data_IF_807708861866
#
_entry.id   IF_807708861866
#
_cell.length_a   1.000
_cell.length_b   1.000
_cell.length_c   1.000
_cell.angle_alpha   90.00
_cell.angle_beta   90.00
_cell.angle_gamma   90.00
#
_symmetry.space_group_name_H-M   'P 1'
#
loop_
_entity.id
_entity.type
_entity.pdbx_description
1 polymer ?
#
# COMPACT_ATOMS: atom_id res chain seq x y z
N UNK A 1 -49.03 13.09 -0.48
CA UNK A 1 -48.31 14.33 -1.51
C UNK A 1 -47.39 13.98 -2.40
N UNK A 2 -47.57 13.24 -3.77
CA UNK A 2 -48.14 13.87 -4.62
C UNK A 2 -47.16 14.45 -5.61
N UNK A 3 -46.04 13.72 -6.49
CA UNK A 3 -45.65 13.91 -7.72
C UNK A 3 -45.83 15.36 -8.57
N UNK A 4 -44.65 15.79 -9.44
CA UNK A 4 -44.66 16.69 -10.95
C UNK A 4 -43.87 18.35 -10.54
N UNK A 5 -43.25 18.73 -11.28
CA UNK A 5 -43.15 18.36 -13.27
C UNK A 5 -41.35 19.10 -13.08
N UNK A 6 -40.64 18.37 -14.15
CA UNK A 6 -41.05 18.53 -15.59
C UNK A 6 -40.86 19.66 -16.48
N UNK A 7 -39.31 19.82 -17.60
CA UNK A 7 -39.76 21.09 -18.49
C UNK A 7 -38.04 20.96 -18.83
N UNK A 8 -37.66 20.13 -20.05
CA UNK A 8 -37.47 20.24 -21.52
C UNK A 8 -36.77 21.11 -22.07
N UNK A 9 -35.56 20.37 -22.86
CA UNK A 9 -34.56 20.50 -23.83
C UNK A 9 -35.55 20.87 -25.00
N UNK A 10 -34.05 21.67 -25.91
CA UNK A 10 -34.57 20.86 -27.10
C UNK A 10 -33.36 20.88 -28.29
N UNK A 11 -33.08 19.85 -28.66
CA UNK A 11 -32.64 19.18 -29.58
C UNK A 11 -31.55 20.46 -30.03
N UNK A 12 -30.00 19.30 -30.72
CA UNK A 12 -29.34 19.75 -31.79
C UNK A 12 -28.46 18.27 -32.17
N UNK A 13 -29.46 17.33 -33.12
CA UNK A 13 -28.28 16.15 -33.82
C UNK A 13 -27.93 17.12 -35.29
N UNK A 14 -26.34 16.62 -35.18
CA UNK A 14 -25.98 17.06 -36.66
C UNK A 14 -24.28 15.97 -36.89
N UNK A 15 -24.71 14.50 -36.99
CA UNK A 15 -24.52 14.13 -38.27
C UNK A 15 -22.79 13.81 -38.32
N UNK A 16 -22.63 12.46 -37.68
CA UNK A 16 -21.01 12.11 -38.05
C UNK A 16 -20.87 11.69 -39.57
N UNK A 17 -20.35 12.03 -40.60
CA UNK A 17 -19.38 11.73 -41.44
C UNK A 17 -18.27 11.15 -41.53
N UNK A 18 -17.11 10.64 -41.72
CA UNK A 18 -16.03 10.41 -42.27
C UNK A 18 -15.88 10.17 -44.08
N UNK A 19 -15.10 10.99 -44.75
CA UNK A 19 -14.05 9.67 -45.31
C UNK A 19 -12.64 10.25 -45.86
N UNK A 20 -11.76 8.97 -45.87
CA UNK A 20 -10.71 8.81 -46.61
C UNK A 20 -9.23 8.95 -46.42
N UNK A 21 -8.99 8.32 -46.68
CA UNK A 21 -6.90 8.39 -46.64
C UNK A 21 -6.45 8.47 -47.54
N UNK A 22 -5.23 9.11 -47.25
CA UNK A 22 -4.05 9.21 -48.23
C UNK A 22 -2.59 9.76 -46.95
N UNK A 23 -2.08 9.07 -47.43
CA UNK A 23 -0.98 9.22 -48.33
C UNK A 23 0.14 10.22 -48.35
N UNK A 24 1.65 9.70 -47.57
CA UNK A 24 2.89 10.91 -47.85
C UNK A 24 3.52 11.10 -46.51
N UNK A 25 4.52 10.32 -46.82
CA UNK A 25 6.15 10.36 -46.16
C UNK A 25 6.62 11.35 -44.82
N UNK A 26 7.33 10.46 -44.11
CA UNK A 26 8.17 10.85 -43.22
C UNK A 26 8.66 12.49 -43.26
N UNK A 27 8.36 12.72 -42.51
CA UNK A 27 9.74 13.95 -42.27
C UNK A 27 10.59 13.54 -41.16
N UNK A 28 12.17 13.46 -41.72
CA UNK A 28 13.29 13.94 -41.22
C UNK A 28 13.67 14.85 -40.52
N UNK A 29 14.03 14.80 -39.48
CA UNK A 29 14.58 16.15 -38.42
C UNK A 29 15.64 15.91 -37.95
N UNK A 30 16.97 15.99 -38.54
CA UNK A 30 17.78 16.69 -38.06
C UNK A 30 18.67 16.27 -36.98
N UNK A 31 19.63 15.23 -36.83
CA UNK A 31 20.95 15.25 -35.88
C UNK A 31 21.61 16.90 -35.54
N UNK A 32 21.62 17.37 -34.36
CA UNK A 32 21.98 18.17 -34.24
C UNK A 32 23.65 18.10 -33.83
N UNK A 33 24.53 18.28 -34.44
CA UNK A 33 26.26 17.99 -34.47
C UNK A 33 26.28 18.64 -33.67
N UNK A 34 27.46 17.87 -32.87
CA UNK A 34 27.55 18.13 -31.38
C UNK A 34 29.01 18.79 -31.38
N UNK A 35 29.51 20.24 -31.68
CA UNK A 35 30.76 20.50 -32.14
C UNK A 35 31.70 20.98 -31.26
N UNK A 36 32.55 19.62 -30.60
CA UNK A 36 33.81 20.35 -29.32
C UNK A 36 34.68 20.58 -30.07
N UNK A 37 35.36 21.51 -30.00
CA UNK A 37 36.72 22.60 -30.65
C UNK A 37 37.63 22.05 -29.59
N UNK A 38 38.63 21.57 -30.21
CA UNK A 38 39.78 20.62 -29.41
C UNK A 38 40.94 21.32 -30.63
N UNK A 39 41.53 22.34 -29.92
CA UNK A 39 42.86 23.33 -30.12
C UNK A 39 43.99 22.08 -29.95
N UNK A 40 44.60 21.18 -30.75
CA UNK A 40 45.40 20.71 -30.76
C UNK A 40 47.01 21.80 -31.54
N UNK A 41 47.82 21.68 -30.62
CA UNK A 41 48.91 22.37 -31.28
C UNK A 41 50.36 21.31 -31.13
N UNK A 42 50.31 20.99 -32.62
CA UNK A 42 51.63 20.43 -33.13
C UNK A 42 53.14 21.18 -33.01
N UNK A 43 53.97 20.38 -32.30
CA UNK A 43 55.41 20.86 -32.64
C UNK A 43 56.29 19.69 -32.77
N UNK A 44 56.29 19.35 -33.97
CA UNK A 44 57.43 18.52 -34.51
C UNK A 44 58.90 18.60 -34.38
N UNK A 45 59.82 17.75 -33.89
CA UNK A 45 61.39 17.91 -34.43
C UNK A 45 61.62 16.51 -34.49
N UNK A 46 62.73 16.18 -35.95
CA UNK A 46 63.09 14.92 -35.79
C UNK A 46 64.66 15.08 -35.41
N UNK A 47 65.26 13.77 -35.68
CA UNK A 47 66.90 13.86 -35.38
C UNK A 47 67.26 12.52 -34.12
N UNK A 48 67.64 11.31 -34.12
CA UNK A 48 68.04 10.50 -34.74
C UNK A 48 68.86 9.72 -34.17
N UNK A 49 69.51 8.22 -34.69
CA UNK A 49 69.91 7.59 -33.90
C UNK A 49 71.32 7.67 -33.08
N UNK A 50 71.71 7.13 -32.31
CA UNK A 50 72.87 5.91 -32.28
C UNK A 50 72.52 5.38 -30.76
N UNK A 51 73.54 3.96 -31.04
CA UNK A 51 73.35 3.09 -30.13
C UNK A 51 74.45 2.97 -29.23
N UNK A 52 74.95 2.46 -27.75
CA UNK A 52 75.96 2.22 -27.30
C UNK A 52 75.57 2.34 -25.56
N UNK A 53 75.76 0.99 -24.98
CA UNK A 53 75.65 0.30 -23.71
C UNK A 53 75.28 0.63 -22.55
N UNK A 54 75.10 0.14 -21.47
CA UNK A 54 74.61 -0.22 -20.12
C UNK A 54 74.87 0.02 -18.96
N UNK A 55 74.07 0.45 -18.36
CA UNK A 55 74.19 0.19 -16.74
C UNK A 55 72.88 0.40 -16.11
N UNK A 56 72.65 -0.57 -15.37
CA UNK A 56 71.48 -0.49 -14.54
C UNK A 56 70.55 0.14 -13.94
N UNK A 57 69.27 0.00 -13.67
CA UNK A 57 68.61 0.17 -12.27
C UNK A 57 68.41 1.93 -12.05
N UNK A 58 67.58 2.83 -12.61
CA UNK A 58 67.02 3.65 -12.14
C UNK A 58 65.69 3.86 -11.81
N UNK A 59 65.17 4.02 -10.42
CA UNK A 59 63.49 3.82 -10.04
C UNK A 59 62.49 4.65 -11.37
N UNK A 60 62.01 3.80 -11.42
CA UNK A 60 60.12 4.35 -12.09
C UNK A 60 59.88 4.89 -11.39
N UNK A 61 59.69 6.21 -11.82
CA UNK A 61 58.84 7.09 -11.10
C UNK A 61 57.42 6.66 -10.72
N UNK A 62 57.18 5.94 -9.43
CA UNK A 62 55.71 6.09 -9.57
C UNK A 62 55.12 7.05 -10.10
N UNK A 63 54.05 6.82 -11.05
CA UNK A 63 53.01 7.91 -11.98
C UNK A 63 52.37 7.85 -11.13
N UNK A 64 52.08 8.76 -9.77
CA UNK A 64 51.27 9.16 -9.52
C UNK A 64 50.30 10.01 -10.26
N UNK A 65 49.22 9.33 -10.22
CA UNK A 65 48.09 9.73 -10.69
C UNK A 65 47.11 10.56 -10.16
N UNK A 66 47.57 12.56 -10.61
CA UNK A 66 46.98 12.97 -9.68
C UNK A 66 45.66 13.14 -10.50
N UNK A 67 45.31 12.80 -9.27
CA UNK A 67 43.22 12.42 -9.24
C UNK A 67 43.34 14.34 -9.30
N UNK A 68 43.19 14.64 -10.12
CA UNK A 68 43.27 16.39 -10.19
C UNK A 68 41.25 16.56 -10.34
N UNK A 69 41.04 16.98 -8.94
CA UNK A 69 39.35 17.32 -8.25
C UNK A 69 39.61 18.91 -8.41
N UNK A 70 39.01 19.38 -8.70
CA UNK A 70 38.46 20.91 -8.49
C UNK A 70 37.82 20.97 -7.03
N UNK A 71 37.98 21.31 -5.87
CA UNK A 71 37.84 21.58 -4.40
C UNK A 71 36.67 22.82 -4.51
N UNK A 72 35.72 23.38 -3.99
CA UNK A 72 34.67 24.45 -3.68
C UNK A 72 34.59 24.08 -2.36
N UNK A 73 34.13 25.49 -1.79
CA UNK A 73 33.42 25.29 -0.44
C UNK A 73 32.16 26.57 -0.71
N UNK A 74 31.48 26.44 0.32
CA UNK A 74 29.88 27.26 0.14
C UNK A 74 29.07 27.27 -1.00
N UNK A 75 29.08 26.34 -2.01
CA UNK A 75 28.48 26.15 -3.17
C UNK A 75 27.17 25.89 -2.66
N UNK A 76 26.31 27.14 -4.44
CA UNK A 76 24.46 26.27 -4.52
C UNK A 76 25.00 25.74 -5.85
N UNK A 77 24.53 24.22 -5.99
CA UNK A 77 24.46 23.84 -7.66
C UNK A 77 22.40 24.02 -7.73
N UNK A 78 22.60 23.82 -8.92
CA UNK A 78 21.37 23.71 -9.93
C UNK A 78 21.40 23.29 -10.85
N UNK A 79 20.62 22.62 -10.92
CA UNK A 79 20.26 21.75 -12.36
C UNK A 79 18.58 21.67 -12.92
N UNK A 80 19.10 22.49 -14.73
CA UNK A 80 17.78 22.59 -15.32
C UNK A 80 17.75 21.22 -16.33
N UNK A 81 16.62 21.27 -16.74
CA UNK A 81 15.76 20.27 -18.05
C UNK A 81 16.56 21.30 -19.48
N UNK A 82 16.34 20.64 -20.23
CA UNK A 82 16.50 21.28 -21.52
C UNK A 82 15.61 22.42 -22.29
N UNK A 83 14.40 22.64 -21.53
CA UNK A 83 13.20 24.06 -21.18
C UNK A 83 13.88 24.79 -20.30
N UNK A 84 14.81 24.86 -19.65
CA UNK A 84 14.73 25.58 -18.54
C UNK A 84 14.64 25.77 -17.33
N UNK A 85 14.05 24.52 -17.50
CA UNK A 85 12.98 24.40 -15.73
C UNK A 85 14.07 23.18 -14.73
N UNK A 86 13.65 23.86 -13.79
CA UNK A 86 15.06 23.64 -12.50
C UNK A 86 14.25 22.26 -11.95
N UNK A 87 15.06 21.48 -12.05
CA UNK A 87 14.89 20.08 -11.08
C UNK A 87 15.51 19.93 -9.65
N UNK A 88 16.23 20.59 -9.57
CA UNK A 88 16.89 20.47 -7.78
C UNK A 88 17.74 21.58 -8.08
N UNK A 89 17.80 21.94 -6.55
CA UNK A 89 18.53 23.48 -6.15
C UNK A 89 19.47 22.60 -4.72
N UNK A 90 20.53 22.71 -4.71
CA UNK A 90 21.45 22.18 -3.22
C UNK A 90 22.66 23.27 -3.12
N UNK A 91 22.03 22.83 -1.64
CA UNK A 91 23.50 23.85 -0.66
C UNK A 91 24.51 22.77 -0.03
N UNK A 92 25.67 22.81 -0.16
CA UNK A 92 27.00 22.18 -0.02
C UNK A 92 27.83 22.91 0.58
N UNK A 93 28.42 22.20 1.74
CA UNK A 93 29.61 23.20 2.38
C UNK A 93 30.96 22.54 1.55
N UNK A 94 30.93 21.54 1.14
CA UNK A 94 32.56 21.18 0.06
C UNK A 94 31.91 20.22 -1.16
N UNK A 95 32.51 20.75 -2.32
CA UNK A 95 32.53 19.70 -3.41
C UNK A 95 33.42 19.44 -4.00
N UNK A 96 33.95 18.63 -4.49
CA UNK A 96 35.09 17.82 -5.46
C UNK A 96 34.51 17.68 -6.25
N UNK A 97 35.04 17.91 -7.56
CA UNK A 97 34.39 17.97 -8.94
C UNK A 97 35.59 16.74 -9.53
N UNK A 98 35.55 15.81 -9.84
CA UNK A 98 36.02 15.24 -10.93
C UNK A 98 35.78 15.36 -12.39
N UNK A 99 36.28 15.73 -13.44
CA UNK A 99 36.29 16.59 -14.65
C UNK A 99 35.80 14.97 -16.09
N UNK A 100 37.14 13.76 -15.74
CA UNK A 100 37.37 12.66 -16.33
C UNK A 100 36.03 11.82 -15.79
N UNK A 101 35.42 11.69 -14.71
CA UNK A 101 34.65 10.94 -14.54
C UNK A 101 33.21 11.87 -14.43
N UNK A 102 33.34 13.14 -14.90
CA UNK A 102 32.07 13.94 -14.50
C UNK A 102 30.95 13.81 -13.60
N UNK A 103 31.43 13.74 -12.60
CA UNK A 103 31.13 13.41 -11.40
C UNK A 103 31.24 14.50 -10.28
N UNK A 104 30.14 14.75 -9.19
CA UNK A 104 30.43 15.95 -7.99
C UNK A 104 30.72 15.29 -7.07
N UNK A 105 31.06 15.55 -6.10
CA UNK A 105 30.81 14.51 -4.80
C UNK A 105 30.77 16.23 -3.49
N UNK A 106 29.66 15.97 -3.19
CA UNK A 106 29.27 16.87 -2.60
C UNK A 106 29.41 16.56 -0.82
N UNK A 107 29.50 17.62 0.61
CA UNK A 107 29.29 17.28 1.40
C UNK A 107 28.55 17.96 2.17
N UNK A 108 27.77 17.76 3.16
CA UNK A 108 26.86 18.28 4.15
C UNK A 108 25.96 19.19 3.46
N UNK A 109 25.05 18.37 2.77
CA UNK A 109 23.89 18.94 1.49
C UNK A 109 22.32 19.04 2.13
N UNK A 110 21.98 20.25 1.96
CA UNK A 110 20.50 20.73 2.47
C UNK A 110 20.13 21.34 0.68
N UNK A 111 18.63 20.43 0.30
CA UNK A 111 18.26 21.73 -0.16
C UNK A 111 16.83 20.96 -0.50
N UNK A 112 16.38 21.21 -2.41
CA UNK A 112 15.01 21.02 -2.64
C UNK A 112 15.34 20.62 -3.94
N UNK A 113 14.10 19.48 -4.05
CA UNK A 113 13.71 18.68 -5.06
C UNK A 113 12.48 19.22 -5.68
N UNK A 114 12.66 19.60 -6.99
CA UNK A 114 11.33 19.99 -7.69
C UNK A 114 10.51 19.46 -8.89
N UNK A 115 9.65 19.45 -9.02
CA UNK A 115 8.55 18.94 -9.83
C UNK A 115 8.02 20.07 -10.82
N UNK A 116 8.52 19.95 -11.95
CA UNK A 116 7.88 21.42 -13.08
C UNK A 116 8.35 22.10 -12.56
N UNK A 117 9.17 22.81 -11.80
CA UNK A 117 10.04 24.25 -11.21
C UNK A 117 9.50 24.10 -9.85
N UNK A 118 8.76 23.69 -9.50
CA UNK A 118 8.13 23.84 -8.03
C UNK A 118 8.96 22.66 -7.41
N UNK A 119 9.30 22.92 -5.85
CA UNK A 119 9.79 22.50 -4.65
C UNK A 119 8.54 21.29 -4.10
N UNK A 120 9.29 20.19 -4.30
CA UNK A 120 7.69 19.29 -3.88
C UNK A 120 8.98 18.28 -2.46
N UNK A 121 10.21 18.34 -2.72
CA UNK A 121 10.82 17.83 -1.66
C UNK A 121 11.61 18.84 -0.78
N UNK A 122 11.89 18.76 0.34
CA UNK A 122 13.16 19.43 1.04
C UNK A 122 14.09 18.12 1.66
N UNK A 123 15.43 17.90 1.41
CA UNK A 123 16.37 17.28 1.89
C UNK A 123 17.65 17.42 2.66
N UNK A 124 18.04 16.71 3.50
CA UNK A 124 19.32 17.03 4.10
C UNK A 124 20.15 15.64 4.15
N UNK A 125 21.36 16.00 3.80
CA UNK A 125 22.13 14.34 4.23
C UNK A 125 23.37 14.84 4.19
N UNK A 126 24.38 14.26 4.63
CA UNK A 126 25.72 14.43 4.78
C UNK A 126 26.69 13.88 3.17
N UNK A 127 26.08 13.18 2.27
CA UNK A 127 26.84 13.20 1.30
C UNK A 127 25.75 12.76 0.03
N UNK A 128 25.95 13.67 -0.84
CA UNK A 128 25.85 13.63 -2.25
C UNK A 128 26.44 13.42 -3.65
N UNK A 129 25.91 12.99 -4.48
CA UNK A 129 26.60 12.95 -5.71
C UNK A 129 26.08 13.45 -6.91
N UNK A 130 26.41 13.84 -7.60
CA UNK A 130 26.22 14.56 -8.64
C UNK A 130 26.18 13.40 -10.08
N UNK A 131 25.83 13.06 -11.18
CA UNK A 131 26.18 12.54 -12.27
C UNK A 131 25.91 12.94 -13.42
N UNK A 132 26.28 13.99 -14.13
CA UNK A 132 26.17 14.70 -14.94
C UNK A 132 25.56 13.74 -16.19
N UNK A 133 25.86 12.73 -16.12
CA UNK A 133 25.51 11.57 -17.79
C UNK A 133 23.78 11.16 -17.35
N UNK A 134 23.55 10.64 -16.12
CA UNK A 134 22.49 9.98 -15.97
C UNK A 134 21.50 11.27 -15.54
N UNK A 135 21.62 12.25 -15.41
CA UNK A 135 20.99 13.22 -14.64
C UNK A 135 20.00 12.56 -13.24
N UNK A 136 21.13 12.21 -12.48
CA UNK A 136 20.56 11.66 -11.38
C UNK A 136 21.21 12.32 -10.02
N UNK A 137 20.55 12.45 -8.82
CA UNK A 137 21.47 13.07 -7.69
C UNK A 137 20.92 11.68 -6.80
N UNK A 138 22.41 11.24 -6.44
CA UNK A 138 22.36 9.78 -5.42
C UNK A 138 22.33 10.56 -4.31
N UNK A 139 22.05 10.47 -3.24
CA UNK A 139 22.38 10.68 -1.67
C UNK A 139 22.44 9.87 -0.42
N UNK A 140 23.71 9.93 0.51
CA UNK A 140 24.21 8.48 0.71
C UNK A 140 24.43 9.05 2.23
N UNK A 141 24.31 8.01 3.24
CA UNK A 141 24.44 8.13 4.88
C UNK A 141 23.35 8.46 4.69
N UNK A 142 22.77 8.91 6.16
CA UNK A 142 21.88 9.26 7.17
C UNK A 142 20.69 10.76 6.36
N UNK A 143 19.74 10.26 5.47
CA UNK A 143 19.13 11.03 4.72
C UNK A 143 17.79 11.66 5.38
N UNK A 144 16.95 12.61 5.15
CA UNK A 144 15.93 12.38 5.52
C UNK A 144 15.36 13.09 4.28
N UNK A 145 14.40 13.19 3.67
CA UNK A 145 13.49 14.15 2.78
C UNK A 145 12.01 13.96 3.18
N UNK A 146 11.39 15.66 3.12
CA UNK A 146 10.19 15.84 3.29
C UNK A 146 9.51 16.25 2.02
N UNK A 147 8.10 15.43 2.16
CA UNK A 147 7.47 16.01 1.13
C UNK A 147 6.54 17.68 1.90
N UNK A 148 6.69 18.08 1.13
CA UNK A 148 6.32 19.73 1.12
C UNK A 148 5.02 19.72 1.02
N UNK A 149 4.26 18.92 0.65
CA UNK A 149 2.85 18.72 0.68
C UNK A 149 1.75 17.98 1.43
N UNK A 150 2.54 17.20 1.73
CA UNK A 150 1.69 15.83 2.24
C UNK A 150 2.12 15.50 3.98
N UNK A 151 3.06 16.02 4.64
CA UNK A 151 3.68 16.16 5.59
C UNK A 151 4.27 14.65 5.83
N UNK A 152 4.54 13.69 4.99
CA UNK A 152 5.31 12.55 4.30
C UNK A 152 7.29 12.66 4.66
N UNK A 153 7.64 11.86 5.72
CA UNK A 153 9.18 12.39 6.08
C UNK A 153 9.51 10.89 5.74
N UNK A 154 10.14 10.98 4.69
CA UNK A 154 10.79 9.60 4.37
C UNK A 154 12.60 9.79 4.64
N UNK A 155 12.94 8.25 5.59
CA UNK A 155 14.27 8.57 6.42
C UNK A 155 14.81 7.39 5.59
N UNK A 156 16.36 7.08 5.80
CA UNK A 156 17.03 5.77 5.03
C UNK A 156 18.44 6.30 4.61
N UNK A 157 19.27 5.23 4.12
CA UNK A 157 20.68 5.52 3.53
C UNK A 157 20.84 5.87 2.54
N UNK A 158 20.20 5.15 1.42
CA UNK A 158 20.31 5.44 0.24
C UNK A 158 18.89 5.93 -0.66
N UNK A 159 19.07 7.18 -1.13
CA UNK A 159 18.02 7.64 -1.94
C UNK A 159 18.66 8.17 -3.47
N UNK A 160 18.04 7.90 -4.47
CA UNK A 160 18.16 8.49 -5.78
C UNK A 160 16.97 8.75 -6.52
N UNK A 161 17.42 10.33 -6.63
CA UNK A 161 16.94 11.23 -7.55
C UNK A 161 16.47 11.00 -9.16
N UNK A 162 15.37 10.91 -9.72
CA UNK A 162 15.46 10.51 -10.96
C UNK A 162 14.26 11.89 -11.52
N UNK A 163 14.47 12.52 -11.45
CA UNK A 163 13.22 13.81 -12.28
C UNK A 163 13.04 13.58 -13.63
N UNK A 164 13.30 12.63 -14.71
CA UNK A 164 13.10 12.86 -15.88
C UNK A 164 11.55 11.38 -15.20
N UNK A 165 11.79 10.77 -14.47
CA UNK A 165 10.98 9.42 -14.23
C UNK A 165 9.70 10.39 -12.74
N UNK A 166 10.13 11.56 -12.55
CA UNK A 166 9.56 11.98 -11.46
C UNK A 166 9.75 11.18 -10.04
N UNK A 167 10.46 10.38 -10.18
CA UNK A 167 10.79 9.38 -9.13
C UNK A 167 11.80 10.01 -8.20
N UNK A 168 11.69 9.33 -6.86
CA UNK A 168 12.48 9.42 -5.57
C UNK A 168 12.45 7.60 -4.91
N UNK A 169 13.68 7.38 -5.24
CA UNK A 169 13.97 5.80 -4.92
C UNK A 169 15.05 5.55 -3.60
N UNK A 170 14.51 5.43 -2.54
CA UNK A 170 14.91 5.04 -1.19
C UNK A 170 15.00 3.63 -1.02
N UNK A 171 16.31 2.99 -0.83
CA UNK A 171 17.06 1.66 -0.86
C UNK A 171 17.86 1.49 0.77
N UNK A 172 17.84 0.04 1.06
CA UNK A 172 18.71 -0.29 2.43
C UNK A 172 17.79 -0.05 3.84
N UNK A 173 16.12 -0.48 3.44
CA UNK A 173 15.68 -0.50 4.71
C UNK A 173 14.99 0.81 4.81
N UNK A 174 14.65 1.69 4.38
CA UNK A 174 14.09 3.05 4.34
C UNK A 174 13.24 2.98 5.06
N UNK A 175 12.37 3.87 5.83
CA UNK A 175 11.39 4.08 6.38
C UNK A 175 10.68 5.50 5.79
N UNK A 176 9.53 5.17 5.92
CA UNK A 176 8.13 6.44 5.78
C UNK A 176 7.74 6.81 7.48
N UNK A 177 7.18 8.03 7.32
CA UNK A 177 6.87 8.74 8.90
C UNK A 177 5.49 9.79 8.18
N UNK A 178 4.54 8.98 8.50
CA UNK A 178 3.44 9.99 8.70
C UNK A 178 2.81 9.99 10.02
N UNK A 179 1.99 11.10 10.49
CA UNK A 179 1.41 11.62 12.07
C UNK A 179 0.85 10.07 12.65
N UNK A 180 1.52 9.37 12.97
CA UNK A 180 1.49 8.17 14.01
C UNK A 180 1.45 6.65 12.99
N UNK A 181 1.86 6.82 12.16
CA UNK A 181 1.76 5.63 11.11
C UNK A 181 3.59 5.65 10.51
N UNK A 182 3.92 4.49 10.77
CA UNK A 182 5.63 3.96 10.05
C UNK A 182 5.06 3.30 9.28
N UNK A 183 5.90 3.67 7.60
CA UNK A 183 6.00 2.22 6.88
C UNK A 183 7.58 1.81 6.85
N UNK A 184 7.84 0.91 7.09
CA UNK A 184 9.19 0.07 6.39
C UNK A 184 8.72 -0.94 5.58
N UNK A 185 10.06 -1.12 4.24
CA UNK A 185 10.12 -1.79 3.42
C UNK A 185 11.70 -2.13 3.24
N UNK A 186 12.31 -3.43 1.92
CA UNK A 186 13.33 -3.03 1.42
C UNK A 186 14.05 -2.22 0.53
N UNK A 187 12.69 -1.65 -0.45
CA UNK A 187 12.38 -0.47 -1.42
C UNK A 187 11.85 0.23 -1.44
N UNK A 188 11.12 1.40 -1.09
CA UNK A 188 10.87 2.14 -1.99
C UNK A 188 10.70 3.41 -2.76
N UNK A 189 9.30 3.47 -3.29
CA UNK A 189 9.97 4.50 -4.80
C UNK A 189 8.76 5.25 -4.29
N UNK A 190 8.90 6.45 -4.84
CA UNK A 190 7.87 7.86 -4.70
C UNK A 190 7.75 8.70 -5.46
N UNK A 191 6.66 8.86 -6.22
CA UNK A 191 6.25 9.09 -7.10
C UNK A 191 5.57 10.87 -7.36
N UNK A 192 6.93 11.74 -7.53
CA UNK A 192 6.44 13.43 -7.06
C UNK A 192 5.07 13.53 -7.49
N UNK A 193 4.67 13.34 -9.06
CA UNK A 193 4.17 14.10 -9.94
C UNK A 193 2.00 13.15 -9.23
N UNK A 194 2.16 11.71 -9.65
CA UNK A 194 1.22 10.96 -8.80
C UNK A 194 1.21 11.12 -7.71
N UNK A 195 2.35 11.73 -6.83
CA UNK A 195 1.58 11.69 -5.03
C UNK A 195 1.88 9.69 -4.67
N UNK A 196 2.01 8.91 -5.68
CA UNK A 196 2.05 7.51 -5.17
C UNK A 196 3.15 7.17 -4.35
N UNK A 197 3.46 6.18 -3.53
CA UNK A 197 4.28 5.74 -2.88
C UNK A 197 4.30 4.19 -3.17
N UNK A 198 4.94 3.23 -3.80
CA UNK A 198 5.51 1.80 -3.40
C UNK A 198 6.28 1.49 -2.73
N UNK A 199 6.20 0.14 -1.94
CA UNK A 199 6.52 0.03 -1.11
C UNK A 199 6.94 -1.49 -1.75
N UNK A 200 7.96 -2.33 -1.45
CA UNK A 200 8.70 -4.30 -1.62
C UNK A 200 9.45 -4.23 -0.84
N UNK A 201 9.00 -5.69 -0.60
CA UNK A 201 9.69 -6.36 0.27
C UNK A 201 9.36 -6.49 1.58
N UNK A 202 9.45 -6.97 2.26
CA UNK A 202 8.99 -6.87 3.90
C UNK A 202 8.11 -6.15 4.39
N UNK A 203 7.10 -5.40 3.50
CA UNK A 203 6.69 -4.26 3.70
C UNK A 203 5.80 -4.51 5.21
N UNK A 204 6.18 -3.33 6.51
CA UNK A 204 5.38 -3.37 7.17
C UNK A 204 4.91 -2.01 8.08
N UNK A 205 3.58 -1.83 7.90
CA UNK A 205 3.08 -0.59 8.36
C UNK A 205 2.48 -0.52 9.84
N UNK A 206 2.79 0.51 11.03
CA UNK A 206 2.34 0.31 12.23
C UNK A 206 1.42 1.40 12.25
N UNK A 207 0.39 1.16 12.91
CA UNK A 207 -0.24 2.73 13.16
C UNK A 207 0.10 2.30 14.97
N UNK A 208 -0.08 4.11 15.40
CA UNK A 208 0.29 4.08 16.74
C UNK A 208 -1.53 5.07 17.37
N UNK A 209 -2.02 4.96 15.83
CA UNK A 209 -2.98 6.09 15.70
C UNK A 209 -4.55 5.16 17.07
N UNK A 210 -4.45 5.82 18.43
CA UNK A 210 -6.10 5.07 18.77
C UNK A 210 -7.29 4.79 18.57
N UNK A 211 -7.70 5.18 17.10
CA UNK A 211 -8.52 5.22 16.76
C UNK A 211 -8.16 3.99 15.55
N UNK A 212 -7.11 3.71 15.41
CA UNK A 212 -6.69 2.08 14.70
C UNK A 212 -6.51 1.22 15.52
N UNK A 213 -6.50 1.33 17.28
CA UNK A 213 -6.00 0.62 18.14
C UNK A 213 -4.85 -0.33 17.65
N UNK A 214 -3.67 0.38 17.39
CA UNK A 214 -2.22 -0.19 17.32
C UNK A 214 -2.43 -1.01 16.44
N UNK A 215 -2.60 -0.84 15.26
CA UNK A 215 -2.65 -2.64 13.99
C UNK A 215 -1.15 -2.10 13.31
N UNK A 216 -0.84 -3.22 13.22
CA UNK A 216 -0.01 -3.73 11.74
C UNK A 216 -0.17 -4.43 10.91
N UNK A 217 0.12 -3.72 9.84
CA UNK A 217 -0.08 -4.42 8.72
C UNK A 217 1.40 -4.46 7.78
N UNK A 218 1.24 -6.56 7.68
CA UNK A 218 2.28 -6.69 6.83
C UNK A 218 2.02 -7.35 5.18
N UNK A 219 2.95 -6.91 4.70
CA UNK A 219 2.51 -7.64 2.95
C UNK A 219 4.30 -7.28 1.92
N UNK A 220 3.60 -8.30 0.81
CA UNK A 220 5.32 -8.15 -0.25
C UNK A 220 5.50 -6.90 -0.45
N UNK A 221 4.09 -5.96 -1.31
CA UNK A 221 3.70 -5.49 -1.72
C UNK A 221 2.66 -4.63 -1.32
N UNK A 222 3.19 -3.05 -1.43
CA UNK A 222 2.31 -2.39 -0.75
C UNK A 222 2.02 -0.55 -1.71
N UNK A 223 0.98 -0.55 -1.99
CA UNK A 223 0.91 0.94 -3.21
C UNK A 223 0.26 1.91 -1.79
N UNK A 224 0.86 2.88 -1.55
CA UNK A 224 -0.45 4.15 -1.05
C UNK A 224 -0.45 5.64 -1.88
N UNK A 225 -1.73 5.71 -2.10
CA UNK A 225 -2.15 6.73 -2.45
C UNK A 225 -1.80 7.77 -1.43
N UNK A 226 -1.23 8.67 -1.32
CA UNK A 226 -0.83 9.46 -0.48
C UNK A 226 -1.73 10.94 -0.18
N UNK A 227 -2.20 11.14 -1.33
CA UNK A 227 -3.13 12.38 -1.57
C UNK A 227 -4.68 11.25 -1.10
N UNK A 228 -5.29 10.35 -1.16
CA UNK A 228 -6.41 10.14 -1.03
C UNK A 228 -6.16 9.28 0.29
N UNK A 229 -5.04 8.87 0.86
CA UNK A 229 -4.75 8.59 2.10
C UNK A 229 -5.32 6.66 2.10
N UNK A 230 -5.05 6.49 1.19
CA UNK A 230 -5.28 4.59 1.20
C UNK A 230 -4.39 3.77 0.61
N UNK A 231 -4.34 2.90 1.53
CA UNK A 231 -3.33 2.13 0.93
C UNK A 231 -3.54 0.72 0.73
N UNK A 232 -3.08 0.64 -0.71
CA UNK A 232 -3.24 -0.80 -1.32
C UNK A 232 -2.52 -2.08 -1.23
N UNK A 233 -2.41 -3.04 -0.20
CA UNK A 233 -1.82 -4.25 -0.04
C UNK A 233 -1.87 -5.50 -1.13
N UNK A 234 -1.09 -6.13 -0.71
CA UNK A 234 -1.17 -7.52 -1.52
C UNK A 234 -1.25 -7.45 -3.09
N UNK A 235 -1.72 -8.46 -4.24
CA UNK A 235 -2.25 -8.05 -5.27
C UNK A 235 -2.71 -9.01 -5.86
N UNK A 236 -3.90 -8.52 -6.32
CA UNK A 236 -4.75 -9.53 -7.52
C UNK A 236 -4.53 -10.30 -8.87
N UNK A 237 -3.68 -9.41 -9.06
CA UNK A 237 -3.32 -10.42 -10.62
C UNK A 237 -1.99 -10.94 -10.63
N UNK A 238 -1.03 -10.46 -9.14
CA UNK A 238 0.22 -11.63 -8.81
C UNK A 238 0.59 -12.83 -8.04
N UNK A 239 -0.05 -13.72 -8.40
CA UNK A 239 -0.16 -14.90 -7.21
C UNK A 239 0.74 -14.95 -6.31
N UNK A 240 2.17 -14.33 -6.39
CA UNK A 240 3.35 -14.51 -5.62
C UNK A 240 3.22 -13.36 -5.05
N UNK A 241 2.89 -12.59 -4.87
CA UNK A 241 2.59 -11.44 -3.83
C UNK A 241 1.39 -10.54 -3.54
N UNK A 242 0.31 -12.19 -3.33
CA UNK A 242 -0.76 -11.95 -2.35
C UNK A 242 -0.42 -12.36 -1.39
N UNK A 243 -1.01 -12.06 -0.23
CA UNK A 243 -0.77 -12.09 1.09
C UNK A 243 -0.98 -11.00 1.41
N UNK A 244 -1.66 -10.64 2.65
CA UNK A 244 -1.49 -9.61 3.68
C UNK A 244 -1.90 -9.18 4.97
N UNK A 245 -1.47 -9.61 5.87
CA UNK A 245 -1.81 -9.74 7.23
C UNK A 245 -2.02 -8.40 7.99
N UNK A 246 -3.10 -8.02 8.65
CA UNK A 246 -3.78 -7.24 9.76
C UNK A 246 -3.14 -7.73 11.00
N UNK A 247 -2.56 -7.02 12.16
CA UNK A 247 -2.84 -7.79 13.37
C UNK A 247 -3.10 -6.56 14.55
N UNK A 248 -3.35 -6.69 15.67
CA UNK A 248 -3.45 -5.96 16.36
C UNK A 248 -2.24 -6.56 17.50
N UNK A 249 -1.27 -5.21 18.11
CA UNK A 249 0.35 -5.85 18.56
C UNK A 249 -0.02 -5.08 19.95
N UNK A 250 -1.31 -4.08 20.62
CA UNK A 250 -1.61 -4.30 22.36
C UNK A 250 -2.94 -4.04 21.98
N UNK A 251 -3.25 -3.98 23.54
CA UNK A 251 -4.68 -3.82 24.54
C UNK A 251 -5.09 -5.31 24.59
N UNK A 252 -6.14 -4.80 25.15
CA UNK A 252 -7.15 -6.51 25.29
C UNK A 252 -7.40 -7.72 24.06
N UNK A 253 -7.04 -6.81 23.24
CA UNK A 253 -7.56 -7.48 22.35
C UNK A 253 -5.88 -7.49 21.58
N UNK A 254 -5.03 -7.61 21.76
CA UNK A 254 -3.64 -8.19 21.03
C UNK A 254 -3.66 -9.81 20.83
N UNK A 255 -3.18 -9.85 19.91
CA UNK A 255 -3.85 -11.12 18.70
C UNK A 255 -4.49 -11.13 17.91
N UNK A 256 -5.81 -10.56 17.91
CA UNK A 256 -6.74 -10.05 16.61
C UNK A 256 -6.13 -10.34 15.20
N UNK A 257 -6.55 -10.71 14.60
CA UNK A 257 -5.62 -10.84 13.34
C UNK A 257 -6.83 -10.84 12.37
N UNK A 258 -6.11 -10.29 10.84
CA UNK A 258 -6.92 -10.29 9.85
C UNK A 258 -6.09 -10.19 8.27
N UNK A 259 -6.68 -11.53 7.63
CA UNK A 259 -6.06 -11.83 6.75
C UNK A 259 -6.43 -12.06 5.29
N UNK A 260 -6.07 -11.82 3.88
CA UNK A 260 -6.74 -12.44 2.88
C UNK A 260 -5.66 -12.01 1.50
N UNK A 261 -5.42 -12.41 0.30
CA UNK A 261 -4.81 -12.00 -0.74
C UNK A 261 -4.81 -10.39 -0.52
N UNK A 262 -5.68 -9.60 -1.00
CA UNK A 262 -5.39 -8.49 -0.83
C UNK A 262 -6.12 -7.34 0.13
N UNK A 263 -5.77 -6.22 0.87
CA UNK A 263 -5.92 -5.08 1.45
C UNK A 263 -6.58 -3.80 1.22
N UNK A 264 -7.57 -3.12 1.21
CA UNK A 264 -7.67 -1.71 0.88
C UNK A 264 -7.88 -0.86 2.43
N UNK A 265 -6.56 -0.02 2.72
CA UNK A 265 -6.98 0.63 3.92
C UNK A 265 -7.55 2.01 3.58
N UNK A 266 -8.27 2.45 4.20
CA UNK A 266 -8.77 3.80 3.90
C UNK A 266 -8.58 4.31 5.42
N UNK A 267 -7.57 5.37 5.39
CA UNK A 267 -6.88 6.04 6.81
C UNK A 267 -7.64 6.88 7.07
N UNK A 268 -8.51 8.10 6.34
CA UNK A 268 -9.49 8.72 6.30
C UNK A 268 -10.89 8.00 6.82
N UNK A 269 -11.54 7.10 6.47
CA UNK A 269 -13.02 6.44 6.49
C UNK A 269 -12.67 5.76 7.95
N UNK A 270 -10.93 5.37 7.54
CA UNK A 270 -10.86 4.33 8.93
C UNK A 270 -11.46 2.72 9.05
N UNK A 271 -11.45 2.00 7.36
CA UNK A 271 -11.97 1.48 6.92
C UNK A 271 -11.14 0.33 6.57
N UNK A 272 -10.90 -1.11 6.92
CA UNK A 272 -9.87 -1.57 6.50
C UNK A 272 -10.75 -2.63 5.22
N UNK A 273 -10.83 -2.97 4.27
CA UNK A 273 -11.25 -4.15 3.43
C UNK A 273 -10.37 -5.14 2.40
N UNK A 274 -10.80 -6.44 3.13
CA UNK A 274 -9.98 -7.78 2.69
C UNK A 274 -10.32 -8.25 1.65
N UNK A 275 -9.84 -8.94 0.64
CA UNK A 275 -10.26 -9.51 -0.35
C UNK A 275 -9.57 -10.46 -0.74
N UNK A 276 -10.30 -11.98 -1.56
CA UNK A 276 -9.33 -12.74 -1.82
C UNK A 276 -9.21 -13.87 -0.81
N UNK A 277 -10.34 -14.53 -0.19
CA UNK A 277 -9.90 -15.47 1.04
C UNK A 277 -9.69 -14.61 1.82
N UNK A 278 -10.65 -13.60 2.46
CA UNK A 278 -10.38 -12.78 3.95
C UNK A 278 -10.98 -13.80 4.68
N UNK A 279 -10.19 -13.63 6.33
CA UNK A 279 -10.93 -14.20 6.84
C UNK A 279 -10.21 -13.38 8.50
N UNK A 280 -11.36 -12.89 9.33
CA UNK A 280 -10.49 -12.20 10.73
C UNK A 280 -11.07 -12.99 11.71
N UNK A 281 -10.05 -13.16 12.61
CA UNK A 281 -10.00 -13.66 13.66
C UNK A 281 -9.69 -13.12 15.24
N UNK A 282 -11.15 -12.92 15.99
CA UNK A 282 -11.40 -12.72 17.02
C UNK A 282 -11.01 -13.18 18.24
N UNK A 283 -10.04 -12.18 19.36
CA UNK A 283 -9.50 -13.24 20.14
C UNK A 283 -11.06 -12.54 21.82
N UNK A 284 -11.35 -11.62 21.49
CA UNK A 284 -12.66 -11.60 21.91
C UNK A 284 -13.84 -10.88 21.69
N UNK A 285 -14.79 -11.69 21.30
CA UNK A 285 -14.96 -12.51 21.47
C UNK A 285 -14.52 -13.61 20.73
N UNK A 286 -13.98 -15.06 21.06
CA UNK A 286 -13.34 -15.81 20.19
C UNK A 286 -14.63 -16.72 18.88
N UNK A 287 -14.38 -15.88 18.01
CA UNK A 287 -15.09 -15.87 16.85
C UNK A 287 -13.89 -15.72 15.18
N UNK A 288 -14.31 -16.17 14.37
CA UNK A 288 -13.38 -16.31 12.52
C UNK A 288 -15.00 -16.06 12.02
N UNK A 289 -14.35 -15.10 11.61
CA UNK A 289 -15.32 -14.57 10.04
C UNK A 289 -14.60 -14.63 8.68
N UNK A 290 -15.00 -15.40 7.60
CA UNK A 290 -14.37 -16.14 6.39
C UNK A 290 -15.18 -15.80 5.63
N UNK A 291 -14.39 -15.21 4.31
CA UNK A 291 -15.49 -14.49 3.01
C UNK A 291 -14.65 -14.43 1.92
N UNK A 292 -15.32 -13.76 0.75
CA UNK A 292 -14.94 -13.64 -0.70
C UNK A 292 -13.88 -11.77 0.10
N UNK A 293 -14.89 -11.16 0.56
CA UNK A 293 -14.40 -9.67 0.84
C UNK A 293 -15.29 -9.69 2.37
N UNK A 294 -14.79 -8.72 3.01
CA UNK A 294 -14.94 -8.58 4.72
C UNK A 294 -14.90 -6.89 4.41
N UNK A 295 -14.94 -6.46 5.04
CA UNK A 295 -15.15 -5.10 5.72
C UNK A 295 -14.86 -5.03 7.27
N UNK A 296 -14.03 -4.40 7.78
CA UNK A 296 -13.84 -4.37 9.15
C UNK A 296 -13.33 -2.47 9.37
N UNK A 297 -14.76 -1.87 10.05
CA UNK A 297 -14.76 -0.40 10.24
C UNK A 297 -14.48 -0.82 11.51
N UNK A 298 -13.04 -0.14 12.30
CA UNK A 298 -12.40 -0.09 13.38
C UNK A 298 -12.88 0.62 14.25
N UNK A 299 -13.07 1.56 13.94
CA UNK A 299 -13.59 2.56 14.91
C UNK A 299 -15.19 2.28 15.66
N UNK A 300 -15.93 1.82 14.77
CA UNK A 300 -17.16 1.57 14.79
C UNK A 300 -17.14 -0.04 15.59
N UNK A 301 -16.35 -0.85 15.44
CA UNK A 301 -16.10 -1.99 15.81
C UNK A 301 -17.17 -2.94 15.13
N UNK A 302 -17.09 -2.85 13.69
CA UNK A 302 -17.92 -3.49 13.28
C UNK A 302 -17.04 -4.34 11.64
N UNK A 303 -17.75 -5.80 11.90
CA UNK A 303 -17.60 -6.54 10.35
C UNK A 303 -18.21 -6.83 9.65
N UNK A 304 -18.02 -6.92 8.63
CA UNK A 304 -19.45 -6.90 7.32
C UNK A 304 -19.33 -7.57 5.90
N UNK A 305 -20.25 -8.29 5.60
CA UNK A 305 -19.88 -8.63 4.04
C UNK A 305 -21.18 -8.58 3.78
N UNK A 306 -21.36 -7.92 2.58
CA UNK A 306 -22.43 -8.02 1.38
C UNK A 306 -22.24 -9.37 0.30
N UNK A 307 -21.35 -9.91 0.77
CA UNK A 307 -20.98 -11.22 -0.11
C UNK A 307 -21.58 -12.32 0.90
N UNK A 308 -21.41 -13.93 0.34
CA UNK A 308 -21.19 -14.83 1.18
C UNK A 308 -20.02 -14.82 2.13
N UNK A 309 -20.46 -15.37 3.55
CA UNK A 309 -19.48 -15.64 4.54
C UNK A 309 -20.21 -16.43 5.69
N UNK A 310 -19.06 -17.26 5.87
CA UNK A 310 -19.14 -17.83 6.74
C UNK A 310 -18.26 -17.61 8.58
N UNK A 311 -19.26 -17.51 9.48
CA UNK A 311 -18.79 -17.40 10.74
C UNK A 311 -18.68 -18.51 11.78
N UNK A 312 -17.47 -18.82 12.68
CA UNK A 312 -17.35 -20.14 13.06
C UNK A 312 -16.95 -19.46 14.81
N UNK A 313 -17.71 -19.81 15.70
CA UNK A 313 -17.54 -19.65 17.13
C UNK A 313 -16.95 -21.05 17.64
N UNK A 314 -15.20 -21.33 18.14
CA UNK A 314 -14.49 -22.64 18.21
C UNK A 314 -15.58 -23.13 20.12
N UNK A 315 -15.38 -21.98 21.24
CA UNK A 315 -16.05 -21.94 22.01
C UNK A 315 -17.29 -22.61 22.01
N UNK A 316 -18.16 -22.00 21.25
CA UNK A 316 -19.87 -22.71 20.84
C UNK A 316 -20.03 -23.80 20.40
N UNK A 317 -18.82 -24.20 19.58
CA UNK A 317 -18.95 -25.74 18.58
C UNK A 317 -19.77 -25.18 17.29
N UNK A 318 -19.72 -24.08 17.08
CA UNK A 318 -21.06 -23.31 16.23
C UNK A 318 -20.41 -22.81 14.65
N UNK A 319 -20.92 -23.29 13.48
CA UNK A 319 -20.93 -22.86 12.26
C UNK A 319 -22.45 -22.17 11.80
N UNK A 320 -22.18 -20.95 11.09
CA UNK A 320 -23.29 -20.45 10.31
C UNK A 320 -22.62 -20.05 9.16
N UNK A 321 -23.51 -19.85 8.41
CA UNK A 321 -23.42 -19.45 6.65
C UNK A 321 -24.28 -18.59 6.34
N UNK A 322 -24.35 -17.89 5.61
CA UNK A 322 -25.26 -16.66 4.93
C UNK A 322 -24.55 -15.93 3.67
N UNK A 323 -25.32 -15.20 2.97
CA UNK A 323 -25.08 -14.64 1.37
C UNK A 323 -25.02 -12.97 1.85
N UNK A 324 -25.27 -12.40 3.44
CA UNK A 324 -24.07 -11.16 3.56
C UNK A 324 -24.64 -11.31 5.67
N UNK A 325 -23.80 -10.58 5.47
CA UNK A 325 -23.75 -10.57 7.32
C UNK A 325 -23.03 -9.02 7.70
N UNK A 326 -23.63 -9.24 9.43
CA UNK A 326 -22.49 -7.91 10.03
C UNK A 326 -22.41 -8.29 11.93
N UNK A 327 -21.24 -8.25 11.92
CA UNK A 327 -20.84 -8.39 13.30
C UNK A 327 -20.60 -7.06 14.11
N UNK A 328 -21.44 -6.27 15.54
CA UNK A 328 -21.28 -5.20 16.04
C UNK A 328 -20.25 -6.05 17.05
N UNK A 329 -19.40 -5.63 17.35
CA UNK A 329 -18.07 -6.17 18.57
C UNK A 329 -18.27 -5.47 20.11
N UNK A 330 -19.02 -4.35 20.04
CA UNK A 330 -19.16 -3.46 20.87
C UNK A 330 -20.54 -4.40 21.57
N UNK A 331 -21.69 -4.70 20.55
CA UNK A 331 -22.86 -5.41 21.18
C UNK A 331 -22.62 -6.97 21.28
N UNK A 332 -21.19 -7.38 20.55
CA UNK A 332 -21.47 -8.88 20.30
C UNK A 332 -22.35 -9.31 19.99
N UNK A 333 -22.92 -9.25 19.19
CA UNK A 333 -23.98 -9.58 18.23
C UNK A 333 -23.90 -9.88 16.47
N UNK A 334 -24.23 -10.62 16.14
CA UNK A 334 -24.13 -10.99 14.82
C UNK A 334 -25.20 -10.93 14.27
N UNK A 335 -25.26 -10.35 13.12
CA UNK A 335 -26.80 -10.42 11.84
C UNK A 335 -26.70 -11.34 10.46
N UNK A 336 -27.33 -12.38 10.02
CA UNK A 336 -26.99 -13.05 8.99
C UNK A 336 -28.12 -12.77 8.16
N UNK A 337 -28.23 -12.39 7.07
CA UNK A 337 -29.25 -12.50 6.07
C UNK A 337 -29.25 -13.09 4.70
N UNK A 338 -30.01 -14.08 4.13
CA UNK A 338 -30.16 -14.74 3.11
C UNK A 338 -29.72 -16.19 3.10
N UNK A 339 -30.46 -17.11 3.18
CA UNK A 339 -30.40 -18.59 3.23
C UNK A 339 -29.25 -19.05 4.14
N UNK A 340 -29.81 -18.60 5.58
CA UNK A 340 -28.89 -18.69 6.54
C UNK A 340 -28.79 -20.10 6.99
N UNK A 341 -27.84 -21.05 7.18
CA UNK A 341 -27.46 -22.11 7.86
C UNK A 341 -26.79 -22.49 9.32
N UNK A 342 -27.33 -22.54 10.49
CA UNK A 342 -26.78 -22.38 11.18
C UNK A 342 -26.30 -24.06 11.86
N UNK A 343 -25.47 -24.64 11.93
CA UNK A 343 -24.80 -25.94 12.38
C UNK A 343 -24.11 -26.16 13.44
N UNK A 344 -24.57 -27.13 14.85
CA UNK A 344 -23.97 -27.04 15.91
C UNK A 344 -23.36 -28.60 16.19
N UNK A 345 -21.79 -28.57 16.76
CA UNK A 345 -21.60 -29.87 16.68
C UNK A 345 -21.56 -30.95 17.63
N UNK A 346 -21.67 -30.31 19.18
CA UNK A 346 -21.61 -30.45 20.11
C UNK A 346 -22.92 -31.61 20.77
N UNK A 347 -24.18 -30.78 20.02
CA UNK A 347 -25.61 -31.57 20.21
C UNK A 347 -25.63 -31.30 18.72
N UNK A 348 -25.57 -32.36 17.84
CA UNK A 348 -25.80 -32.03 16.81
C UNK A 348 -27.43 -31.33 16.01
N UNK A 349 -27.32 -30.17 15.61
CA UNK A 349 -28.55 -29.56 15.65
C UNK A 349 -28.34 -28.63 14.05
N UNK A 350 -29.01 -27.99 13.09
CA UNK A 350 -28.74 -27.38 12.35
C UNK A 350 -30.41 -26.62 12.15
N UNK A 351 -30.17 -25.14 11.94
CA UNK A 351 -31.02 -24.59 11.60
C UNK A 351 -31.03 -23.57 10.43
N UNK A 352 -32.15 -24.10 9.76
CA UNK A 352 -32.24 -22.56 8.09
C UNK A 352 -32.95 -21.97 8.43
N UNK A 353 -33.20 -20.38 8.20
CA UNK A 353 -33.89 -19.48 8.22
C UNK A 353 -33.66 -18.44 6.84
N UNK A 354 -33.81 -17.37 6.81
CA UNK A 354 -33.54 -16.17 5.97
C UNK A 354 -33.18 -14.73 6.60
N UNK A 355 -33.28 -14.88 7.88
CA UNK A 355 -32.59 -14.28 8.69
C UNK A 355 -32.25 -14.44 10.11
N UNK A 356 -31.33 -14.40 10.52
CA UNK A 356 -30.67 -14.42 11.72
C UNK A 356 -29.92 -13.70 12.79
N UNK A 357 -30.56 -13.39 14.18
CA UNK A 357 -29.28 -12.42 14.65
C UNK A 357 -28.97 -13.56 15.95
N UNK A 358 -27.90 -13.33 16.30
CA UNK A 358 -27.06 -14.31 17.60
C UNK A 358 -26.48 -13.25 18.68
N UNK A 359 -26.60 -13.30 19.52
CA UNK A 359 -25.87 -13.01 20.69
C UNK A 359 -25.20 -13.53 21.54
N UNK A 360 -23.96 -13.33 21.19
CA UNK A 360 -22.78 -14.05 21.73
C UNK A 360 -22.64 -14.46 23.17
N UNK A 361 -22.71 -12.97 23.86
CA UNK A 361 -22.78 -13.12 25.60
C UNK A 361 -24.09 -14.31 26.24
N UNK A 362 -24.84 -13.98 25.57
CA UNK A 362 -26.22 -14.85 26.29
C UNK A 362 -26.20 -16.15 25.35
N UNK A 363 -25.18 -16.33 24.33
CA UNK A 363 -25.76 -17.32 23.19
C UNK A 363 -27.52 -17.16 22.89
N UNK A 364 -27.67 -16.36 22.63
CA UNK A 364 -29.31 -16.47 21.82
C UNK A 364 -29.60 -16.18 21.01
N UNK A 365 -30.22 -16.98 20.09
CA UNK A 365 -30.34 -17.35 18.63
C UNK A 365 -31.62 -16.35 18.37
N UNK A 366 -32.03 -15.70 17.23
CA UNK A 366 -33.55 -15.71 16.87
C UNK A 366 -33.20 -15.63 15.53
N UNK A 367 -34.08 -16.00 14.78
CA UNK A 367 -34.41 -16.83 13.39
C UNK A 367 -35.30 -16.56 13.07
N UNK A 368 -35.52 -16.02 12.03
CA UNK A 368 -37.00 -15.72 11.40
C UNK A 368 -37.19 -15.73 9.57
N UNK A 369 -38.19 -16.42 9.40
CA UNK A 369 -38.30 -16.35 7.86
C UNK A 369 -38.39 -18.00 7.52
N UNK A 370 -38.91 -18.89 7.04
CA UNK A 370 -38.59 -19.94 6.69
C UNK A 370 -37.85 -20.89 7.40
N UNK A 371 -38.32 -20.98 8.78
CA UNK A 371 -37.39 -21.71 9.84
C UNK A 371 -37.30 -22.84 9.65
N UNK A 372 -36.58 -24.17 9.68
CA UNK A 372 -36.49 -25.43 9.79
C UNK A 372 -35.57 -25.54 10.98
N UNK A 373 -36.32 -26.22 11.71
CA UNK A 373 -34.69 -26.87 13.02
C UNK A 373 -34.70 -28.45 12.76
N UNK A 374 -33.67 -28.82 12.70
CA UNK A 374 -33.42 -30.10 13.05
C UNK A 374 -32.91 -30.59 14.27
N UNK A 375 -32.93 -31.20 15.28
CA UNK A 375 -31.41 -32.12 15.95
C UNK A 375 -31.39 -33.29 16.24
N UNK A 376 -30.42 -34.34 16.36
CA UNK A 376 -30.23 -35.76 16.38
C UNK A 376 -30.86 -35.62 17.45
N UNK A 377 -30.39 -35.79 18.89
CA UNK A 377 -31.01 -36.23 20.55
C UNK A 377 -31.42 -35.23 21.36
N UNK A 378 -32.83 -34.90 21.88
CA UNK A 378 -33.74 -36.14 21.57
C UNK A 378 -33.90 -35.92 19.89
N UNK A 379 -34.13 -36.44 18.82
CA UNK A 379 -34.80 -36.68 17.76
C UNK A 379 -35.73 -35.41 17.54
N UNK A 380 -35.84 -34.20 17.12
CA UNK A 380 -36.69 -33.34 16.81
C UNK A 380 -36.37 -32.74 15.22
N UNK A 381 -37.61 -32.48 15.00
CA UNK A 381 -37.80 -32.06 13.46
C UNK A 381 -39.28 -30.95 13.29
N UNK A 382 -38.72 -29.54 13.04
CA UNK A 382 -39.87 -28.25 13.15
C UNK A 382 -39.51 -27.61 12.29
N UNK A 383 -40.81 -27.01 11.60
CA UNK A 383 -41.05 -26.13 10.34
C UNK A 383 -41.64 -24.64 11.41
N UNK A 384 -41.18 -23.16 11.25
CA UNK A 384 -41.98 -22.17 11.50
C UNK A 384 -41.63 -21.24 11.03
N UNK A 385 -42.05 -19.41 11.30
CA UNK A 385 -41.64 -18.76 10.75
C UNK A 385 -40.79 -17.95 11.74
N UNK A 386 -40.60 -18.36 12.84
CA UNK A 386 -39.98 -17.71 13.77
C UNK A 386 -39.08 -18.62 14.67
N UNK A 387 -37.76 -18.22 15.42
CA UNK A 387 -37.77 -19.23 16.27
C UNK A 387 -36.45 -18.43 17.33
N UNK A 388 -36.72 -18.79 18.29
CA UNK A 388 -35.70 -18.45 19.67
C UNK A 388 -35.16 -19.37 20.06
N UNK A 389 -33.82 -19.39 20.71
CA UNK A 389 -33.08 -20.59 21.10
C UNK A 389 -32.34 -19.91 21.95
N UNK A 390 -31.64 -20.87 22.95
CA UNK A 390 -30.86 -20.07 24.06
C UNK A 390 -29.29 -21.60 24.04
N UNK A 391 -28.02 -21.44 23.35
CA UNK A 391 -27.38 -22.55 23.69
C UNK A 391 -26.78 -23.58 24.32
N UNK A 392 -26.42 -22.29 25.17
CA UNK A 392 -26.40 -22.94 26.73
C UNK A 392 -27.20 -23.74 27.57
N UNK A 393 -28.50 -23.46 27.56
CA UNK A 393 -29.87 -23.79 28.32
C UNK A 393 -30.50 -25.41 27.12
N UNK A 394 -29.77 -25.26 25.97
CA UNK A 394 -30.04 -26.13 24.78
C UNK A 394 -31.75 -26.21 24.97
N UNK A 395 -32.32 -25.20 25.26
CA UNK A 395 -33.83 -24.71 24.47
C UNK A 395 -34.09 -24.23 23.67
N UNK A 396 -35.18 -24.61 22.51
CA UNK A 396 -35.58 -23.61 20.92
C UNK A 396 -36.95 -23.96 20.82
N UNK A 397 -37.66 -22.98 20.71
CA UNK A 397 -39.12 -22.50 20.70
C UNK A 397 -39.03 -22.02 18.84
N UNK A 398 -40.37 -22.65 18.48
CA UNK A 398 -40.14 -22.59 17.12
C UNK A 398 -42.14 -21.95 16.88
N UNK A 399 -42.33 -21.02 16.13
CA UNK A 399 -42.92 -20.68 16.35
C UNK A 399 -43.56 -20.26 14.87
N UNK A 400 -45.03 -20.87 14.80
CA UNK A 400 -45.44 -20.02 13.17
C UNK A 400 -47.62 -20.63 13.37
N UNK A 401 -47.82 -21.36 13.04
CA UNK A 401 -49.51 -21.80 13.19
C UNK A 401 -49.84 -22.39 14.30
N UNK A 402 -48.56 -22.98 14.89
CA UNK A 402 -48.34 -23.73 16.41
C UNK A 402 -47.05 -23.28 16.96
N UNK A 403 -47.26 -23.12 18.37
CA UNK A 403 -45.84 -23.40 18.59
C UNK A 403 -45.85 -24.41 19.32
N UNK A 404 -43.95 -24.70 19.46
CA UNK A 404 -43.73 -25.72 19.71
C UNK A 404 -42.32 -25.59 20.71
N UNK A 405 -41.86 -25.49 21.79
CA UNK A 405 -40.90 -25.74 23.03
C UNK A 405 -40.20 -26.91 23.07
N UNK A 406 -38.73 -26.83 23.08
CA UNK A 406 -38.24 -27.90 23.91
C UNK A 406 -37.34 -27.19 24.55
N UNK A 407 -37.29 -28.15 25.70
CA UNK A 407 -36.37 -28.25 26.79
C UNK A 407 -36.03 -29.50 27.61
N UNK A 408 -34.40 -29.52 27.71
CA UNK A 408 -34.03 -30.93 28.01
C UNK A 408 -34.27 -31.47 29.31
N UNK A 409 -34.91 -32.77 29.81
CA UNK A 409 -35.04 -32.96 31.01
C UNK A 409 -34.31 -33.27 31.83
N UNK A 410 -34.33 -32.81 33.21
CA UNK A 410 -32.79 -32.84 33.93
C UNK A 410 -32.89 -34.23 34.10
#
# INVERSE_FOLDING_TARGET
MLFRNLGYLPNARKTWKHPKKAGGHPYAAKSVIFSVLLVTGLVGAMGGCHWGQTTSTADSPIEAEVEGGVNFRNLVLRQTNPKGELLWKIQAETATYSPDRKVAHLKNVKGELLDAGRPVYQLTTPQAQVQQQQTQLILNGPVRVQDLRNKVVLVGREFIWQPNQNQLLARQNPQIRYPKITLTAKEITANSKTQQVRAQQNVQVVSQRPDFQDLQLTAHILLWNVKEAQLIAGSLTNRKLRGVEVKRIKGPNAGERAIGGELAWNLTEKVLTLREQAQVHLVNPDVQVAGSALMWRVEQQEISSNEPLQIFSPSQTLTAQAQAGRMDLAQERVELRGQVQLNRSRNPAQLNADQLTWFLPTQKINALGRVFYQQQTPFLRVKGTEAVGWLDKQEVIVSGRVQTQVIPVQ
#
